data_IF_278597486955
#
_entry.id   IF_278597486955
#
_cell.length_a   1.000
_cell.length_b   1.000
_cell.length_c   1.000
_cell.angle_alpha   90.00
_cell.angle_beta   90.00
_cell.angle_gamma   90.00
#
_symmetry.space_group_name_H-M   'P 1'
#
loop_
_entity.id
_entity.type
_entity.pdbx_description
1 polymer ?
#
# COMPACT_ATOMS: atom_id res chain seq x y z
N UNK A 1 6.55 17.16 13.23
CA UNK A 1 5.60 17.95 12.58
C UNK A 1 4.71 17.06 12.54
N UNK A 2 3.08 17.02 13.04
CA UNK A 2 2.80 15.65 12.73
C UNK A 2 2.03 14.87 11.48
N UNK A 3 2.15 15.93 10.46
CA UNK A 3 1.91 15.55 8.75
C UNK A 3 2.72 14.67 8.68
N UNK A 4 4.00 14.90 8.47
CA UNK A 4 5.24 13.82 8.39
C UNK A 4 5.29 12.66 9.07
N UNK A 5 5.24 12.57 10.27
CA UNK A 5 4.90 11.58 11.13
C UNK A 5 3.81 10.11 10.38
N UNK A 6 2.51 11.08 10.09
CA UNK A 6 1.16 10.56 9.86
C UNK A 6 1.61 9.82 7.87
N UNK A 7 2.52 10.52 7.31
CA UNK A 7 2.67 10.46 5.85
C UNK A 7 3.92 9.28 6.03
N UNK A 8 4.65 9.52 6.97
CA UNK A 8 5.44 8.06 7.14
C UNK A 8 4.72 6.48 7.48
N UNK A 9 4.39 6.60 8.43
CA UNK A 9 3.39 5.59 8.58
C UNK A 9 2.34 5.01 7.71
N UNK A 10 1.95 5.72 6.67
CA UNK A 10 1.16 5.61 5.60
C UNK A 10 2.03 5.29 4.50
N UNK A 11 3.51 5.54 4.48
CA UNK A 11 4.70 5.00 3.27
C UNK A 11 4.89 3.67 3.88
N UNK A 12 4.71 3.00 4.83
CA UNK A 12 5.36 2.07 5.46
C UNK A 12 3.91 1.01 5.27
N UNK A 13 2.75 1.24 5.36
CA UNK A 13 2.12 0.42 4.77
C UNK A 13 1.79 0.32 3.50
N UNK A 14 2.14 1.37 2.89
CA UNK A 14 2.28 1.31 1.70
C UNK A 14 3.24 0.14 0.76
N UNK A 15 4.47 0.41 1.65
CA UNK A 15 5.58 -0.79 0.78
C UNK A 15 5.11 -2.04 1.53
N UNK A 16 4.62 -2.62 2.66
CA UNK A 16 4.12 -3.55 3.74
C UNK A 16 3.23 -4.56 2.51
N UNK A 17 1.90 -3.22 1.85
CA UNK A 17 1.13 -4.06 0.66
C UNK A 17 2.06 -4.53 -0.74
N UNK A 18 2.63 -3.94 -0.56
CA UNK A 18 4.16 -4.29 -1.79
C UNK A 18 4.72 -5.59 -1.37
N UNK A 19 5.01 -5.73 -0.59
CA UNK A 19 5.31 -6.99 -0.16
C UNK A 19 4.87 -7.82 -0.22
N UNK A 20 3.32 -7.30 0.57
CA UNK A 20 2.29 -8.71 0.63
C UNK A 20 1.86 -9.19 -0.85
N UNK A 21 1.80 -8.30 -1.80
CA UNK A 21 2.24 -8.33 -3.13
C UNK A 21 2.76 -9.30 -4.10
N UNK A 22 3.55 -9.04 -3.79
CA UNK A 22 5.18 -9.77 -4.45
C UNK A 22 4.73 -11.12 -3.75
N UNK A 23 4.94 -11.70 -2.57
CA UNK A 23 4.93 -12.45 -1.54
C UNK A 23 3.88 -13.29 -2.42
N UNK A 24 2.64 -12.56 -2.99
CA UNK A 24 1.11 -13.68 -2.94
C UNK A 24 1.47 -13.81 -4.82
N UNK A 25 2.10 -12.62 -5.16
CA UNK A 25 2.48 -13.26 -6.83
C UNK A 25 3.26 -14.36 -6.86
N UNK A 26 4.40 -14.49 -6.08
CA UNK A 26 5.19 -16.04 -6.40
C UNK A 26 4.89 -17.00 -5.87
N UNK A 27 3.38 -17.09 -4.96
CA UNK A 27 2.96 -18.56 -4.73
C UNK A 27 2.62 -19.28 -5.92
N UNK A 28 3.19 -20.65 -5.61
CA UNK A 28 2.97 -21.74 -6.95
C UNK A 28 1.29 -21.68 -7.35
N UNK A 29 0.66 -20.94 -6.88
CA UNK A 29 -0.68 -20.73 -6.38
C UNK A 29 -1.43 -19.67 -6.35
N UNK A 30 -1.10 -18.37 -7.02
CA UNK A 30 -1.29 -17.07 -6.10
C UNK A 30 -2.88 -17.04 -6.26
N UNK A 31 -3.62 -16.21 -5.42
CA UNK A 31 -5.15 -16.00 -5.35
C UNK A 31 -5.09 -14.04 -5.82
N UNK A 32 -5.85 -14.28 -7.07
CA UNK A 32 -5.57 -13.05 -7.84
C UNK A 32 -7.02 -12.20 -6.86
N UNK A 33 -7.83 -13.45 -6.12
CA UNK A 33 -8.67 -12.00 -5.55
C UNK A 33 -7.99 -11.37 -3.94
N UNK A 34 -7.09 -11.67 -3.68
CA UNK A 34 -6.35 -11.04 -2.68
C UNK A 34 -5.04 -10.47 -3.85
N UNK A 35 -4.64 -10.54 -4.61
CA UNK A 35 -3.79 -9.48 -5.20
C UNK A 35 -4.40 -8.34 -5.75
N UNK A 36 -5.69 -8.54 -5.98
CA UNK A 36 -6.60 -7.46 -6.48
C UNK A 36 -7.01 -6.19 -5.25
N UNK A 37 -7.56 -6.91 -4.04
CA UNK A 37 -7.50 -6.19 -2.74
C UNK A 37 -6.65 -5.68 -2.22
N UNK A 38 -5.59 -6.53 -2.65
CA UNK A 38 -4.18 -5.79 -1.97
C UNK A 38 -3.76 -4.21 -2.86
N UNK A 39 -3.86 -4.64 -3.93
CA UNK A 39 -3.45 -3.49 -4.89
C UNK A 39 -4.58 -2.83 -4.93
N UNK A 40 -5.82 -2.60 -4.59
CA UNK A 40 -7.00 -1.82 -4.48
C UNK A 40 -6.54 -0.99 -3.30
N UNK A 41 -5.87 -1.73 -2.17
CA UNK A 41 -5.11 -1.35 -0.78
C UNK A 41 -4.56 0.16 -0.99
N UNK A 42 -3.70 -0.43 -1.46
CA UNK A 42 -2.13 -0.18 -1.67
C UNK A 42 -2.76 1.61 -3.03
N UNK A 43 -3.47 1.57 -4.01
CA UNK A 43 -3.71 2.66 -4.76
C UNK A 43 -4.49 3.31 -3.65
N UNK A 44 -4.97 3.57 -2.61
CA UNK A 44 -5.88 4.11 -1.43
C UNK A 44 -4.90 4.87 -0.86
N UNK A 45 -3.62 4.19 -0.25
CA UNK A 45 -2.85 4.40 0.18
C UNK A 45 -2.20 5.50 -0.10
N UNK A 46 -1.91 5.43 -1.39
CA UNK A 46 -0.75 6.40 -2.06
C UNK A 46 -1.67 7.53 -2.63
N UNK A 47 -3.54 7.46 -2.87
CA UNK A 47 -4.07 8.77 -3.19
C UNK A 47 -4.02 9.58 -1.82
N UNK A 48 -4.11 8.96 -0.32
CA UNK A 48 -4.00 9.22 0.65
C UNK A 48 -2.64 10.01 1.09
N UNK A 49 -1.59 9.52 0.65
CA UNK A 49 -0.68 10.16 1.30
C UNK A 49 -0.22 11.75 0.10
N UNK A 50 -0.82 11.56 -1.45
CA UNK A 50 -1.11 12.30 -2.22
C UNK A 50 -1.29 13.74 -1.71
N UNK A 51 -2.75 13.40 -1.35
CA UNK A 51 -3.30 14.55 -0.74
C UNK A 51 -3.17 14.77 0.68
N UNK A 52 -1.91 14.23 1.61
CA UNK A 52 -1.50 15.12 2.59
C UNK A 52 -0.13 15.79 2.01
N UNK A 53 0.33 15.19 0.78
CA UNK A 53 1.73 16.23 0.09
C UNK A 53 1.61 17.79 -0.71
N UNK A 54 0.10 17.65 -1.05
CA UNK A 54 -0.55 18.50 -1.14
C UNK A 54 -1.27 19.82 -0.59
N UNK A 55 -1.34 19.27 0.82
CA UNK A 55 -1.42 20.10 2.01
C UNK A 55 -0.80 21.19 2.49
#
# INVERSE_FOLDING_TARGET
MRAEAHINALSEKHALLEKRIDDEEHRPAPDDIVIHELKREKLRLKDEIERYRSL
#
